data_IF_988150483741
#
_entry.id   IF_988150483741
#
_cell.length_a   1.000
_cell.length_b   1.000
_cell.length_c   1.000
_cell.angle_alpha   90.00
_cell.angle_beta   90.00
_cell.angle_gamma   90.00
#
_symmetry.space_group_name_H-M   'P 1'
#
loop_
_entity.id
_entity.type
_entity.pdbx_description
1 polymer ?
#
# COMPACT_ATOMS: atom_id res chain seq x y z
N UNK A 1 -46.65 -38.06 18.53
CA UNK A 1 -46.26 -39.56 18.37
C UNK A 1 -45.52 -39.93 17.29
N UNK A 2 -45.97 -39.88 15.77
CA UNK A 2 -45.15 -39.91 14.81
C UNK A 2 -44.10 -39.18 14.29
N UNK A 3 -44.48 -37.53 15.13
CA UNK A 3 -43.94 -36.30 15.09
C UNK A 3 -42.26 -36.79 15.74
N UNK A 4 -42.70 -37.43 16.85
CA UNK A 4 -41.70 -37.64 18.28
C UNK A 4 -40.87 -38.49 18.13
N UNK A 5 -41.48 -40.04 17.20
CA UNK A 5 -40.81 -40.91 16.54
C UNK A 5 -39.61 -40.41 15.75
N UNK A 6 -40.12 -39.67 14.31
CA UNK A 6 -39.78 -39.31 13.89
C UNK A 6 -37.82 -38.35 13.94
N UNK A 7 -38.35 -37.39 14.96
CA UNK A 7 -37.13 -36.32 15.46
C UNK A 7 -36.51 -37.48 16.31
N UNK A 8 -36.52 -38.39 16.70
CA UNK A 8 -35.93 -39.22 17.78
C UNK A 8 -35.04 -40.45 17.08
N UNK A 9 -35.66 -40.51 16.04
CA UNK A 9 -34.68 -41.34 14.56
C UNK A 9 -33.77 -40.48 13.61
N UNK A 10 -34.72 -39.23 13.54
CA UNK A 10 -33.39 -38.30 13.02
C UNK A 10 -32.42 -37.99 13.81
N UNK A 11 -31.97 -37.71 15.05
CA UNK A 11 -31.33 -36.91 16.05
C UNK A 11 -30.45 -38.71 16.18
N UNK A 12 -30.76 -39.18 16.89
CA UNK A 12 -29.94 -40.71 16.76
C UNK A 12 -29.06 -41.14 15.84
N UNK A 13 -29.29 -41.09 14.24
CA UNK A 13 -28.90 -40.94 12.83
C UNK A 13 -28.21 -39.83 12.81
N UNK A 14 -28.60 -38.93 13.13
CA UNK A 14 -27.40 -37.38 12.53
C UNK A 14 -26.61 -37.50 13.50
N UNK A 15 -26.62 -37.91 14.79
CA UNK A 15 -25.11 -38.43 15.65
C UNK A 15 -24.61 -39.23 15.32
N UNK A 16 -24.77 -40.14 14.74
CA UNK A 16 -24.44 -41.69 14.25
C UNK A 16 -23.84 -41.08 12.72
N UNK A 17 -24.55 -40.29 12.03
CA UNK A 17 -23.74 -39.82 10.51
C UNK A 17 -22.71 -38.88 10.86
N UNK A 18 -22.55 -38.00 11.91
CA UNK A 18 -21.59 -37.27 12.14
C UNK A 18 -20.06 -37.65 12.13
N UNK A 19 -20.21 -39.27 12.31
CA UNK A 19 -19.05 -39.55 12.05
C UNK A 19 -18.60 -39.99 10.50
N UNK A 20 -17.50 -39.17 10.12
CA UNK A 20 -17.38 -39.18 8.89
C UNK A 20 -16.93 -40.55 7.92
N UNK A 21 -16.39 -41.25 8.89
CA UNK A 21 -16.34 -43.06 8.52
C UNK A 21 -17.45 -43.55 8.48
N UNK A 22 -18.41 -43.38 8.98
CA UNK A 22 -20.38 -44.17 9.13
C UNK A 22 -20.78 -43.80 7.79
N UNK A 23 -20.66 -42.43 8.00
CA UNK A 23 -21.20 -41.65 6.58
C UNK A 23 -21.15 -42.00 5.25
N UNK A 24 -19.41 -42.23 5.32
CA UNK A 24 -19.19 -42.45 3.80
C UNK A 24 -19.65 -43.65 3.61
N UNK A 25 -19.47 -44.83 4.85
CA UNK A 25 -19.75 -46.27 4.40
C UNK A 25 -20.59 -46.46 4.08
N UNK A 26 -21.89 -46.00 4.77
CA UNK A 26 -23.65 -46.04 4.51
C UNK A 26 -23.22 -45.57 2.87
N UNK A 27 -22.87 -44.43 2.65
CA UNK A 27 -22.72 -44.49 1.24
C UNK A 27 -22.28 -45.33 0.11
N UNK A 28 -20.82 -45.89 0.45
CA UNK A 28 -20.43 -46.86 -0.39
C UNK A 28 -21.14 -48.04 -0.12
N UNK A 29 -21.68 -48.78 0.66
CA UNK A 29 -22.71 -49.62 0.78
C UNK A 29 -23.72 -49.44 0.19
N UNK A 30 -24.57 -48.54 0.00
CA UNK A 30 -25.17 -47.76 -0.86
C UNK A 30 -25.55 -48.55 -2.14
N UNK A 31 -24.11 -47.41 -2.74
CA UNK A 31 -23.76 -47.79 -3.82
C UNK A 31 -23.03 -48.94 -4.66
N UNK A 32 -22.45 -49.96 -3.88
CA UNK A 32 -21.94 -51.22 -4.08
C UNK A 32 -23.08 -52.22 -3.86
N UNK A 33 -24.54 -51.93 -3.32
CA UNK A 33 -25.32 -52.63 -2.96
C UNK A 33 -26.58 -52.53 -4.01
N UNK A 34 -26.77 -51.45 -4.76
CA UNK A 34 -27.62 -50.74 -5.52
C UNK A 34 -28.59 -51.73 -6.18
N UNK A 35 -28.15 -53.01 -6.61
CA UNK A 35 -29.41 -54.25 -6.57
C UNK A 35 -30.17 -54.18 -6.00
N UNK A 36 -29.91 -54.90 -4.43
CA UNK A 36 -30.49 -54.80 -3.77
C UNK A 36 -31.41 -53.43 -3.37
N UNK A 37 -30.94 -52.35 -3.34
CA UNK A 37 -31.82 -51.20 -3.19
C UNK A 37 -32.47 -51.13 -4.30
N UNK A 38 -32.50 -51.08 -5.24
CA UNK A 38 -33.18 -50.39 -6.52
C UNK A 38 -34.09 -51.84 -6.21
N UNK A 39 -33.79 -53.08 -6.47
CA UNK A 39 -35.35 -54.14 -6.02
C UNK A 39 -35.38 -54.03 -4.80
N UNK A 40 -35.31 -53.55 -3.91
CA UNK A 40 -36.09 -53.05 -2.50
C UNK A 40 -37.71 -51.76 -3.09
N UNK A 41 -37.23 -51.41 -3.32
CA UNK A 41 -38.08 -50.27 -4.26
C UNK A 41 -38.64 -50.07 -5.20
N UNK A 42 -38.51 -51.17 -6.05
CA UNK A 42 -38.96 -51.43 -7.48
C UNK A 42 -39.80 -52.75 -7.07
N UNK A 43 -40.77 -52.77 -7.85
CA UNK A 43 -41.46 -54.09 -8.47
C UNK A 43 -41.57 -53.94 -10.01
N UNK A 44 -41.06 -54.84 -10.47
CA UNK A 44 -41.05 -54.77 -12.29
C UNK A 44 -42.01 -55.74 -12.35
N UNK A 45 -42.59 -55.13 -13.31
CA UNK A 45 -44.56 -55.38 -14.10
C UNK A 45 -44.34 -56.70 -14.18
N UNK A 46 -45.27 -57.72 -13.30
CA UNK A 46 -44.86 -59.06 -14.00
C UNK A 46 -44.19 -60.23 -12.37
N UNK A 47 -42.82 -59.56 -11.78
CA UNK A 47 -42.99 -60.53 -10.79
C UNK A 47 -43.91 -60.54 -9.60
N UNK A 48 -43.90 -61.46 -9.12
CA UNK A 48 -44.45 -61.92 -7.88
C UNK A 48 -43.22 -61.83 -6.73
N UNK A 49 -44.31 -61.33 -5.41
CA UNK A 49 -43.59 -61.14 -4.27
C UNK A 49 -42.55 -62.40 -3.76
N UNK A 50 -42.95 -63.86 -4.22
CA UNK A 50 -41.88 -64.66 -4.04
C UNK A 50 -40.66 -64.72 -4.88
N UNK A 51 -40.49 -64.31 -5.99
CA UNK A 51 -39.43 -64.18 -7.00
C UNK A 51 -38.51 -63.28 -6.02
N UNK A 52 -39.27 -61.75 -5.80
CA UNK A 52 -38.05 -61.19 -5.13
C UNK A 52 -37.53 -61.30 -4.07
N UNK A 53 -38.80 -62.32 -3.11
CA UNK A 53 -37.63 -62.68 -2.35
C UNK A 53 -36.69 -63.65 -2.47
N UNK A 54 -37.29 -64.56 -3.25
CA UNK A 54 -35.95 -65.37 -4.00
C UNK A 54 -34.68 -65.17 -4.37
N UNK A 55 -34.85 -63.50 -4.97
CA UNK A 55 -33.85 -63.14 -5.48
C UNK A 55 -33.04 -61.83 -4.14
N UNK A 56 -33.47 -61.78 -3.28
CA UNK A 56 -32.59 -61.17 -1.72
C UNK A 56 -32.03 -62.31 -1.23
N UNK A 57 -32.85 -63.72 -1.19
CA UNK A 57 -32.39 -64.92 -0.36
C UNK A 57 -30.65 -65.31 -1.11
N UNK A 58 -30.91 -65.29 -2.32
CA UNK A 58 -29.58 -65.80 -3.38
C UNK A 58 -28.97 -65.05 -3.13
N UNK A 59 -29.18 -63.52 -3.23
CA UNK A 59 -27.91 -62.21 -3.19
C UNK A 59 -27.36 -62.61 -1.60
N UNK A 60 -27.82 -62.64 -0.56
CA UNK A 60 -27.40 -63.12 0.79
C UNK A 60 -26.49 -64.71 0.75
N UNK A 61 -27.15 -65.54 0.29
CA UNK A 61 -26.67 -67.08 -0.01
C UNK A 61 -25.09 -66.96 -0.46
N UNK A 62 -24.98 -65.58 -1.98
CA UNK A 62 -24.06 -66.03 -2.88
C UNK A 62 -22.93 -65.01 -2.29
N UNK A 63 -23.03 -64.10 -1.27
CA UNK A 63 -22.65 -63.49 -0.46
C UNK A 63 -21.99 -63.87 0.08
N UNK A 64 -20.40 -63.77 0.66
CA UNK A 64 -19.22 -64.14 1.66
C UNK A 64 -19.53 -62.82 2.59
N UNK A 65 -20.22 -62.78 3.67
CA UNK A 65 -20.42 -61.70 4.36
C UNK A 65 -19.20 -60.88 4.81
N UNK A 66 -18.30 -61.54 5.37
CA UNK A 66 -17.14 -61.25 5.98
C UNK A 66 -16.11 -60.45 5.06
N UNK A 67 -15.92 -61.08 3.91
CA UNK A 67 -14.99 -60.53 2.63
C UNK A 67 -16.06 -58.80 1.94
N UNK A 68 -17.57 -59.35 1.70
CA UNK A 68 -17.78 -57.92 1.29
C UNK A 68 -17.67 -56.95 2.58
N UNK A 69 -18.36 -56.84 4.12
CA UNK A 69 -17.70 -56.09 4.73
C UNK A 69 -16.54 -55.58 4.74
N UNK A 70 -15.28 -56.50 4.56
CA UNK A 70 -13.95 -55.83 4.55
C UNK A 70 -13.92 -55.13 2.91
N UNK A 71 -14.02 -55.47 2.09
CA UNK A 71 -14.65 -54.78 0.73
C UNK A 71 -14.99 -53.31 0.61
N UNK A 72 -16.21 -53.13 1.71
CA UNK A 72 -16.86 -51.95 2.02
C UNK A 72 -15.97 -51.04 2.84
N UNK A 73 -15.68 -51.50 3.94
CA UNK A 73 -14.43 -50.99 4.69
C UNK A 73 -13.37 -50.67 3.81
N UNK A 74 -12.51 -50.91 2.68
CA UNK A 74 -11.59 -50.77 2.44
C UNK A 74 -11.81 -49.69 1.08
N UNK A 75 -13.47 -49.99 0.36
CA UNK A 75 -13.69 -48.48 -0.28
C UNK A 75 -14.09 -47.58 0.21
N UNK A 76 -14.38 -47.80 1.69
CA UNK A 76 -14.69 -46.42 2.10
C UNK A 76 -13.42 -45.64 3.08
N UNK A 77 -12.58 -46.34 3.30
CA UNK A 77 -10.94 -46.14 3.42
C UNK A 77 -10.66 -45.52 2.04
N UNK A 78 -10.50 -45.82 0.87
CA UNK A 78 -10.27 -45.34 -0.16
C UNK A 78 -10.96 -44.32 -0.52
N UNK A 79 -12.08 -43.78 -0.31
CA UNK A 79 -12.88 -43.01 -0.50
C UNK A 79 -12.55 -41.57 0.58
N UNK A 80 -12.26 -42.14 1.75
CA UNK A 80 -11.97 -40.92 2.45
C UNK A 80 -10.74 -40.60 2.19
N UNK A 81 -9.48 -41.17 1.91
CA UNK A 81 -7.89 -41.20 1.72
C UNK A 81 -8.16 -40.15 0.06
N UNK A 82 -9.10 -40.42 -0.93
CA UNK A 82 -9.38 -39.95 -1.84
C UNK A 82 -9.70 -37.96 -2.01
N UNK A 83 -10.55 -37.85 -0.67
CA UNK A 83 -11.75 -37.24 -0.13
C UNK A 83 -10.73 -36.32 0.27
N UNK A 84 -9.55 -36.70 1.22
CA UNK A 84 -8.55 -35.78 1.98
C UNK A 84 -7.09 -35.30 0.76
N UNK A 85 -7.10 -36.55 -0.13
CA UNK A 85 -6.09 -36.19 -1.31
C UNK A 85 -6.59 -34.40 -1.83
N UNK A 86 -7.87 -34.70 -2.32
CA UNK A 86 -9.04 -33.85 -3.04
C UNK A 86 -9.08 -32.40 -2.68
N UNK A 87 -9.17 -31.82 -0.91
CA UNK A 87 -8.79 -31.29 -0.26
C UNK A 87 -7.29 -30.70 -0.10
N UNK A 88 -7.05 -31.49 -0.18
CA UNK A 88 -5.15 -31.06 -0.40
C UNK A 88 -4.67 -30.38 -1.62
N UNK A 89 -5.22 -31.04 -2.58
CA UNK A 89 -4.73 -30.18 -4.01
C UNK A 89 -6.11 -29.22 -4.29
N UNK A 90 -7.22 -28.88 -3.63
CA UNK A 90 -7.74 -27.80 -3.50
C UNK A 90 -7.36 -26.60 -3.28
N UNK A 91 -6.58 -27.07 -1.96
CA UNK A 91 -5.35 -26.29 -1.37
C UNK A 91 -4.41 -25.38 -1.41
N UNK A 92 -4.08 -26.55 -2.08
CA UNK A 92 -2.90 -26.09 -3.79
C UNK A 92 -3.16 -25.21 -4.61
N UNK A 93 -4.19 -25.23 -5.31
CA UNK A 93 -4.35 -25.04 -5.87
C UNK A 93 -5.08 -23.52 -5.88
N UNK A 94 -5.68 -22.70 -4.79
CA UNK A 94 -5.82 -22.03 -4.27
C UNK A 94 -4.88 -20.90 -4.00
N UNK A 95 -3.51 -21.48 -3.41
CA UNK A 95 -2.71 -21.35 -2.50
C UNK A 95 -1.76 -20.37 -3.96
N UNK A 96 -1.54 -21.58 -4.73
CA UNK A 96 -0.99 -21.23 -6.39
C UNK A 96 -1.57 -19.97 -6.87
N UNK A 97 -2.86 -19.80 -6.87
CA UNK A 97 -3.57 -19.03 -7.44
C UNK A 97 -3.54 -17.77 -7.11
N UNK A 98 -3.67 -17.46 -5.04
CA UNK A 98 -3.15 -16.26 -4.42
C UNK A 98 -1.83 -15.95 -4.35
N UNK A 99 -0.50 -17.13 -4.39
CA UNK A 99 0.90 -16.48 -4.68
C UNK A 99 1.59 -16.58 -5.56
N UNK A 100 1.43 -16.93 -6.66
CA UNK A 100 1.45 -16.61 -7.99
C UNK A 100 0.76 -16.33 -9.26
N UNK A 101 -0.11 -16.74 -9.31
CA UNK A 101 -1.41 -16.28 -10.86
C UNK A 101 -1.93 -14.57 -10.22
N UNK A 102 -2.09 -14.35 -8.95
CA UNK A 102 -3.13 -13.06 -8.69
C UNK A 102 -1.46 -11.74 -8.75
N UNK A 103 -0.80 -11.86 -8.21
CA UNK A 103 0.57 -11.01 -8.55
C UNK A 103 1.19 -11.07 -10.17
N UNK A 104 0.68 -12.33 -11.08
CA UNK A 104 1.36 -11.86 -12.07
C UNK A 104 0.27 -11.55 -13.05
N UNK A 105 -1.13 -11.61 -12.81
CA UNK A 105 -1.85 -11.13 -13.28
C UNK A 105 -2.30 -9.85 -13.00
N UNK A 106 -1.59 -9.49 -11.99
CA UNK A 106 -1.79 -7.70 -11.22
C UNK A 106 -0.36 -7.04 -11.96
N UNK A 107 0.57 -7.73 -11.96
CA UNK A 107 1.97 -7.61 -13.30
C UNK A 107 1.39 -6.96 -14.31
N UNK A 108 0.56 -7.75 -15.17
CA UNK A 108 0.23 -7.51 -16.63
C UNK A 108 -0.89 -6.48 -16.68
N UNK A 109 -1.94 -6.41 -15.72
CA UNK A 109 -3.07 -5.27 -15.77
C UNK A 109 -3.16 -3.99 -15.31
N UNK A 110 -1.64 -4.22 -14.01
CA UNK A 110 -1.64 -2.68 -13.22
C UNK A 110 -0.03 -2.71 -13.11
N UNK A 111 0.01 -2.07 -14.27
CA UNK A 111 1.94 -1.90 -14.11
C UNK A 111 2.00 -0.25 -13.51
N UNK A 112 1.23 -0.11 -12.90
CA UNK A 112 1.58 1.21 -11.90
C UNK A 112 0.94 1.27 -10.22
N UNK A 113 0.32 0.01 -9.94
CA UNK A 113 -0.34 0.12 -8.52
C UNK A 113 0.71 -0.74 -7.58
N UNK A 114 1.29 -1.77 -8.10
CA UNK A 114 2.04 -2.58 -7.07
C UNK A 114 3.50 -2.52 -7.43
N UNK A 115 3.92 -1.56 -6.42
CA UNK A 115 5.65 -1.64 -6.13
C UNK A 115 5.81 -2.87 -5.42
N UNK A 116 6.36 -3.95 -5.80
CA UNK A 116 6.69 -5.24 -5.11
C UNK A 116 7.91 -4.43 -4.18
N UNK A 117 7.81 -5.58 -3.14
CA UNK A 117 8.21 -5.06 -1.73
C UNK A 117 9.63 -5.30 -1.88
N UNK A 118 10.35 -5.68 -2.96
CA UNK A 118 11.71 -5.52 -3.78
C UNK A 118 11.78 -4.00 -4.14
N UNK A 119 11.39 -3.45 -4.39
CA UNK A 119 10.89 -1.76 -5.12
C UNK A 119 11.52 -1.17 -3.73
N UNK A 120 10.73 -1.06 -2.93
CA UNK A 120 10.81 -0.41 -1.46
C UNK A 120 11.94 -0.71 -1.09
N UNK A 121 12.52 -2.31 -0.61
CA UNK A 121 13.66 -2.77 -0.25
C UNK A 121 14.90 -2.09 -0.96
N UNK A 122 14.83 -1.73 -2.58
CA UNK A 122 15.68 -1.30 -2.94
C UNK A 122 15.77 0.33 -2.97
N UNK A 123 14.56 0.89 -2.88
CA UNK A 123 14.32 2.58 -2.40
C UNK A 123 15.40 2.53 -0.97
N UNK A 124 14.77 1.74 -0.10
CA UNK A 124 15.45 2.17 1.29
C UNK A 124 16.86 1.97 1.14
N UNK A 125 17.72 0.99 0.59
CA UNK A 125 18.81 0.88 -0.14
C UNK A 125 19.75 1.93 -0.83
N UNK A 126 18.35 2.48 -1.84
CA UNK A 126 19.17 3.63 -2.56
C UNK A 126 19.03 5.54 -1.16
N UNK A 127 18.29 4.99 -0.15
CA UNK A 127 17.94 6.55 0.49
C UNK A 127 19.49 5.87 1.36
N UNK A 128 20.13 4.82 1.74
CA UNK A 128 20.72 4.47 2.84
C UNK A 128 22.19 4.58 2.25
N UNK A 129 22.39 4.49 1.05
CA UNK A 129 23.06 4.92 0.06
C UNK A 129 23.61 6.33 -0.39
N UNK A 130 22.13 7.32 -0.46
CA UNK A 130 22.34 8.62 -0.61
C UNK A 130 22.80 9.11 0.47
N UNK A 131 22.47 8.88 1.63
CA UNK A 131 22.61 9.09 3.31
C UNK A 131 24.05 9.54 3.65
N UNK A 132 24.64 7.93 3.21
CA UNK A 132 26.18 7.52 3.64
C UNK A 132 26.69 8.76 2.59
N UNK A 133 26.45 8.88 1.53
CA UNK A 133 27.35 9.74 0.63
C UNK A 133 26.81 11.11 0.82
N UNK A 134 25.61 11.89 1.40
CA UNK A 134 25.42 13.08 2.32
C UNK A 134 26.45 13.52 3.21
N UNK A 135 26.53 12.08 4.26
CA UNK A 135 27.18 12.46 5.37
C UNK A 135 28.48 12.90 5.36
N UNK A 136 29.21 11.41 4.60
CA UNK A 136 30.40 11.66 4.18
C UNK A 136 30.98 13.28 3.16
N UNK A 137 30.06 14.08 2.35
CA UNK A 137 29.95 14.82 1.64
C UNK A 137 30.11 16.24 3.04
N UNK A 138 29.10 16.11 3.82
CA UNK A 138 29.20 17.12 4.76
C UNK A 138 30.63 17.09 5.85
N UNK A 139 30.97 16.10 6.18
CA UNK A 139 31.81 15.69 7.22
C UNK A 139 33.67 15.92 6.07
N UNK A 140 33.52 16.31 4.57
CA UNK A 140 34.76 16.85 3.73
C UNK A 140 34.42 18.12 3.91
N UNK A 141 33.27 18.58 4.08
CA UNK A 141 33.10 19.92 4.06
C UNK A 141 33.76 20.64 5.05
N UNK A 142 33.26 20.35 6.22
CA UNK A 142 33.49 20.15 7.52
C UNK A 142 35.09 20.34 7.66
N UNK A 143 35.39 19.53 7.21
CA UNK A 143 36.91 19.56 7.43
C UNK A 143 38.05 20.67 6.81
N UNK A 144 37.16 21.15 5.73
CA UNK A 144 38.30 22.05 4.45
C UNK A 144 37.60 23.78 5.20
N UNK A 145 36.19 23.79 5.94
CA UNK A 145 35.75 24.68 6.73
C UNK A 145 37.12 24.79 7.91
N UNK A 146 37.34 23.66 8.85
CA UNK A 146 38.59 23.54 9.52
C UNK A 146 39.92 24.23 9.12
N UNK A 147 39.78 23.55 8.23
CA UNK A 147 41.38 23.92 7.65
C UNK A 147 41.51 25.46 6.90
N UNK A 148 40.48 26.04 6.42
CA UNK A 148 40.41 27.17 6.06
C UNK A 148 40.55 28.28 7.73
N UNK A 149 39.77 28.26 7.89
CA UNK A 149 39.55 28.68 9.93
C UNK A 149 41.26 28.80 9.96
N UNK A 150 42.05 27.36 10.40
CA UNK A 150 43.42 27.40 10.53
C UNK A 150 44.13 28.00 9.68
N UNK A 151 44.10 28.41 8.45
CA UNK A 151 44.93 28.96 7.56
C UNK A 151 44.96 30.22 7.62
N UNK A 152 43.58 30.96 7.71
CA UNK A 152 43.19 32.37 7.89
C UNK A 152 43.89 32.91 9.32
N UNK A 153 43.81 31.52 10.51
CA UNK A 153 44.43 32.42 11.72
C UNK A 153 45.98 32.27 11.59
N UNK A 154 46.67 31.24 10.66
CA UNK A 154 47.99 31.64 10.49
C UNK A 154 48.71 32.80 9.75
N UNK A 155 47.54 33.15 9.05
CA UNK A 155 48.20 34.10 7.59
C UNK A 155 47.38 35.68 8.95
N UNK A 156 46.85 35.69 9.56
CA UNK A 156 46.45 36.75 10.38
C UNK A 156 47.66 37.03 11.48
N UNK A 157 47.96 35.47 11.71
CA UNK A 157 49.31 35.75 12.72
C UNK A 157 50.36 36.22 12.40
N UNK A 158 50.65 35.82 11.09
CA UNK A 158 51.67 36.12 9.63
C UNK A 158 51.88 37.61 9.64
N UNK A 159 50.45 38.38 9.18
CA UNK A 159 50.38 39.18 8.93
C UNK A 159 50.99 40.35 10.36
N UNK A 160 50.35 39.95 11.79
CA UNK A 160 50.88 40.59 12.76
C UNK A 160 52.06 40.65 13.43
N UNK A 161 53.10 39.60 12.88
CA UNK A 161 53.97 39.71 12.55
C UNK A 161 54.97 40.40 11.91
N UNK A 162 54.81 40.56 10.59
CA UNK A 162 55.11 41.10 9.58
C UNK A 162 54.90 42.72 10.24
N UNK A 163 53.60 42.94 11.13
CA UNK A 163 53.47 44.59 11.32
C UNK A 163 54.47 44.80 12.50
N UNK A 164 55.02 44.14 13.16
CA UNK A 164 56.37 44.30 13.87
C UNK A 164 57.64 45.03 13.45
N UNK A 165 57.63 45.29 12.28
CA UNK A 165 59.04 45.82 11.36
C UNK A 165 58.35 46.73 10.71
N UNK A 166 58.84 48.21 10.51
CA UNK A 166 58.65 49.65 9.84
C UNK A 166 57.65 50.33 10.19
N UNK A 167 57.58 51.61 11.19
CA UNK A 167 56.38 52.75 11.28
C UNK A 167 57.47 53.83 10.18
N UNK A 168 56.52 53.82 9.46
CA UNK A 168 56.66 55.07 8.71
C UNK A 168 54.99 55.66 8.20
N UNK A 169 54.51 56.26 8.80
CA UNK A 169 52.80 56.67 8.52
C UNK A 169 52.53 57.54 7.26
N UNK A 170 51.40 57.35 7.15
CA UNK A 170 50.97 58.84 6.67
C UNK A 170 49.04 58.60 6.77
N UNK A 171 48.63 59.58 7.21
CA UNK A 171 47.19 59.88 7.93
C UNK A 171 46.21 60.03 6.53
N UNK A 172 45.20 60.47 6.91
CA UNK A 172 43.77 61.02 6.33
C UNK A 172 43.17 59.93 5.16
N UNK A 173 41.64 59.94 5.38
CA UNK A 173 40.69 60.76 5.96
C UNK A 173 39.53 59.47 5.96
N UNK A 174 38.56 59.53 7.24
CA UNK A 174 37.18 59.20 7.21
C UNK A 174 36.66 58.37 7.49
N UNK A 175 36.46 58.39 9.08
CA UNK A 175 35.04 57.66 9.46
C UNK A 175 34.16 58.30 9.54
N UNK A 176 32.60 57.33 9.17
CA UNK A 176 31.75 57.49 9.95
C UNK A 176 30.62 56.00 10.03
N UNK A 177 30.38 55.55 11.26
CA UNK A 177 29.78 54.51 11.65
C UNK A 177 29.09 55.00 12.85
N UNK A 178 27.14 55.21 12.67
CA UNK A 178 27.14 54.56 14.18
C UNK A 178 25.41 53.76 13.96
N UNK A 179 25.10 53.00 14.52
CA UNK A 179 23.87 52.56 14.71
C UNK A 179 23.22 53.20 16.07
N UNK A 180 21.94 53.03 16.40
CA UNK A 180 21.27 52.73 17.07
C UNK A 180 19.54 52.79 17.11
N UNK A 181 18.49 52.08 17.28
CA UNK A 181 18.25 50.46 18.08
C UNK A 181 17.01 50.60 18.60
N UNK A 182 16.71 49.51 18.22
CA UNK A 182 15.59 48.43 19.60
C UNK A 182 14.51 48.62 19.08
N UNK A 183 13.27 48.07 18.47
CA UNK A 183 12.46 46.61 19.17
C UNK A 183 11.80 45.99 18.56
N UNK A 184 12.12 45.06 18.46
CA UNK A 184 10.56 43.68 18.59
C UNK A 184 11.06 42.14 17.77
N UNK A 185 11.02 41.34 18.49
CA UNK A 185 11.19 40.24 17.91
C UNK A 185 10.07 39.65 17.24
N UNK A 186 10.78 38.95 15.70
CA UNK A 186 9.83 38.48 15.15
C UNK A 186 10.43 38.46 13.68
N UNK A 187 10.61 37.19 13.07
CA UNK A 187 10.68 37.07 11.67
C UNK A 187 11.73 37.64 10.56
N UNK A 188 12.13 36.35 10.05
CA UNK A 188 13.03 36.49 8.53
C UNK A 188 12.07 37.04 7.39
N UNK A 189 12.46 38.27 6.65
CA UNK A 189 11.55 38.65 5.80
C UNK A 189 12.11 38.54 4.16
N UNK A 190 13.53 37.97 4.56
CA UNK A 190 13.96 37.87 3.28
C UNK A 190 13.75 37.16 1.98
N UNK A 191 13.18 36.05 1.86
CA UNK A 191 12.93 35.07 1.53
C UNK A 191 11.57 35.89 0.49
N UNK A 192 10.53 35.94 1.56
CA UNK A 192 9.06 36.04 0.55
C UNK A 192 9.28 37.60 -0.12
N UNK A 193 9.76 38.74 0.02
CA UNK A 193 10.09 40.07 -0.54
C UNK A 193 10.18 39.73 -2.21
N UNK A 194 12.19 39.04 -1.80
CA UNK A 194 12.42 38.51 -3.28
C UNK A 194 11.38 38.01 -4.53
N UNK A 195 10.45 37.06 -3.70
CA UNK A 195 9.66 36.21 -4.78
C UNK A 195 8.76 36.86 -4.98
N UNK A 196 7.93 38.04 -4.25
CA UNK A 196 7.24 38.76 -4.41
C UNK A 196 7.59 40.15 -5.72
N UNK A 197 8.89 40.52 -5.65
CA UNK A 197 9.35 40.96 -6.91
C UNK A 197 9.38 40.46 -7.79
N UNK A 198 9.93 38.77 -7.76
CA UNK A 198 10.01 38.31 -9.57
C UNK A 198 8.85 37.99 -10.18
N UNK A 199 7.61 37.77 -8.97
CA UNK A 199 6.19 37.16 -8.80
C UNK A 199 5.33 38.70 -10.21
N UNK A 200 6.05 40.11 -9.69
CA UNK A 200 5.54 41.24 -10.49
C UNK A 200 6.24 41.54 -11.64
N UNK A 201 7.79 41.11 -11.69
CA UNK A 201 8.36 41.08 -12.61
C UNK A 201 7.76 40.30 -13.92
N UNK A 202 7.57 38.90 -13.72
CA UNK A 202 7.05 37.81 -14.31
C UNK A 202 5.36 38.17 -15.03
N UNK A 203 4.92 39.02 -14.64
CA UNK A 203 3.23 39.95 -14.58
C UNK A 203 2.69 38.30 -14.36
N UNK A 204 2.92 37.62 -13.19
CA UNK A 204 2.13 36.44 -12.15
C UNK A 204 1.71 36.47 -11.35
N UNK A 205 1.57 37.74 -10.58
CA UNK A 205 0.73 38.24 -9.67
C UNK A 205 -0.37 38.29 -9.65
N UNK A 206 -1.38 38.73 -10.95
CA UNK A 206 -2.91 38.31 -10.61
C UNK A 206 -3.33 36.70 -10.77
N UNK A 207 -2.55 35.88 -11.36
CA UNK A 207 -2.75 34.86 -11.41
C UNK A 207 -2.69 33.94 -10.09
N UNK A 208 -1.28 34.30 -9.22
CA UNK A 208 -1.25 33.97 -8.18
C UNK A 208 -2.38 34.21 -7.01
N UNK A 209 -2.70 35.69 -7.48
CA UNK A 209 -4.01 35.83 -6.70
C UNK A 209 -5.17 35.33 -7.01
N UNK A 210 -5.44 35.24 -8.26
CA UNK A 210 -7.02 34.32 -8.47
C UNK A 210 -6.38 32.66 -7.82
N UNK A 211 -5.26 31.90 -8.19
CA UNK A 211 -5.34 30.72 -7.62
C UNK A 211 -5.31 30.51 -6.20
N UNK A 212 -4.55 31.66 -5.41
CA UNK A 212 -4.75 31.73 -4.26
C UNK A 212 -6.26 31.86 -3.58
N UNK A 213 -7.05 32.73 -4.13
CA UNK A 213 -8.07 33.19 -3.65
C UNK A 213 -9.11 31.95 -3.66
N UNK A 214 -8.88 31.15 -5.14
CA UNK A 214 -9.93 29.49 -5.35
C UNK A 214 -9.01 29.00 -4.20
N UNK A 215 -8.17 28.66 -3.71
CA UNK A 215 -7.53 27.54 -2.98
C UNK A 215 -8.22 28.19 -1.45
N UNK A 216 -8.26 29.80 -0.98
CA UNK A 216 -8.47 30.07 0.45
C UNK A 216 -9.84 29.29 0.33
N UNK A 217 -10.71 29.40 -0.65
CA UNK A 217 -12.01 28.93 -0.65
C UNK A 217 -12.45 27.36 -0.91
N UNK A 218 -11.65 26.65 -1.04
CA UNK A 218 -11.73 25.25 -1.28
C UNK A 218 -12.34 25.15 -2.41
N UNK A 219 -11.50 26.14 -3.44
CA UNK A 219 -12.41 25.65 -4.88
C UNK A 219 -11.70 24.85 -5.72
N UNK A 220 -11.78 23.61 -6.43
CA UNK A 220 -11.10 23.04 -7.60
C UNK A 220 -10.52 23.62 -8.72
N UNK A 221 -9.08 23.45 -9.09
CA UNK A 221 -8.23 24.17 -9.97
C UNK A 221 -8.47 23.33 -11.21
N UNK A 222 -9.08 23.72 -12.74
CA UNK A 222 -8.79 23.02 -13.48
C UNK A 222 -7.43 23.17 -14.36
N UNK A 223 -7.17 21.18 -14.98
CA UNK A 223 -6.01 21.13 -15.02
C UNK A 223 -5.25 22.01 -16.53
N UNK A 224 -5.97 22.39 -16.96
CA UNK A 224 -5.90 23.66 -18.19
C UNK A 224 -5.10 25.13 -17.33
N UNK A 225 -4.93 25.11 -16.47
CA UNK A 225 -3.84 26.00 -15.69
C UNK A 225 -2.54 25.29 -15.18
N UNK A 226 -2.57 24.40 -15.95
CA UNK A 226 -1.39 23.95 -15.02
C UNK A 226 0.25 24.68 -15.60
N UNK A 227 0.58 25.20 -16.77
CA UNK A 227 1.44 25.70 -16.92
C UNK A 227 1.82 27.09 -15.51
N UNK A 228 1.23 28.01 -15.14
CA UNK A 228 0.80 28.70 -14.20
C UNK A 228 1.64 27.97 -12.78
N UNK A 229 0.68 26.88 -12.85
CA UNK A 229 1.06 25.98 -11.47
C UNK A 229 2.29 25.63 -10.85
N UNK A 230 3.26 25.41 -12.01
CA UNK A 230 4.47 24.65 -12.32
C UNK A 230 5.50 25.59 -11.49
N UNK A 231 5.16 26.90 -12.25
CA UNK A 231 6.17 28.25 -11.59
C UNK A 231 6.34 28.30 -9.89
N UNK A 232 4.29 28.06 -9.18
CA UNK A 232 3.88 28.23 -8.00
C UNK A 232 4.75 26.99 -7.07
N UNK A 233 4.86 25.82 -7.76
CA UNK A 233 4.96 24.83 -7.10
C UNK A 233 6.63 24.81 -7.25
N UNK A 234 7.70 25.14 -7.81
CA UNK A 234 8.85 25.55 -7.94
C UNK A 234 9.08 26.41 -7.14
N UNK A 235 8.56 27.49 -6.74
CA UNK A 235 8.90 28.25 -5.60
C UNK A 235 8.16 28.03 -4.11
N UNK A 236 8.04 26.78 -4.32
CA UNK A 236 7.32 26.32 -3.07
C UNK A 236 5.95 27.04 -2.74
N UNK A 237 5.10 27.90 -3.65
CA UNK A 237 4.51 28.52 -2.86
C UNK A 237 2.97 27.68 -2.58
N UNK A 238 2.92 26.85 -3.54
CA UNK A 238 1.19 25.91 -3.36
C UNK A 238 1.99 24.61 -3.29
N UNK A 239 1.10 23.38 -3.06
CA UNK A 239 1.06 22.48 -3.07
C UNK A 239 0.01 21.91 -3.51
N UNK A 240 0.12 20.76 -4.43
CA UNK A 240 -0.79 19.75 -4.98
C UNK A 240 -1.27 18.52 -3.57
N UNK A 241 -2.37 18.63 -2.74
CA UNK A 241 -2.96 17.71 -2.15
C UNK A 241 -3.42 16.42 -2.88
N UNK A 242 -4.38 16.54 -3.79
CA UNK A 242 -5.28 16.01 -4.48
C UNK A 242 -4.98 15.88 -5.97
N UNK A 243 -5.40 14.77 -6.47
CA UNK A 243 -5.10 14.78 -7.96
C UNK A 243 -6.20 13.85 -8.77
N UNK A 244 -7.19 14.12 -9.30
CA UNK A 244 -7.78 13.51 -10.17
C UNK A 244 -7.33 12.87 -11.37
N UNK A 245 -6.96 12.64 -12.02
CA UNK A 245 -6.52 12.20 -12.98
C UNK A 245 -7.67 11.83 -14.23
N UNK A 246 -8.61 12.12 -13.93
CA UNK A 246 -10.26 11.30 -14.87
C UNK A 246 -10.79 12.70 -14.85
N UNK A 247 -11.33 13.22 -13.61
CA UNK A 247 -11.57 14.84 -13.94
C UNK A 247 -10.71 15.92 -14.52
N UNK A 248 -9.46 15.63 -14.73
CA UNK A 248 -8.47 17.20 -14.83
C UNK A 248 -8.98 17.99 -13.87
N UNK A 249 -8.85 18.22 -12.59
CA UNK A 249 -8.68 18.53 -11.11
C UNK A 249 -7.56 18.91 -10.26
N UNK A 250 -7.01 19.77 -9.87
CA UNK A 250 -6.54 19.54 -8.86
C UNK A 250 -6.74 20.20 -7.57
N UNK A 251 -6.57 19.30 -6.69
CA UNK A 251 -6.61 19.70 -4.87
C UNK A 251 -5.27 21.43 -4.26
N UNK A 252 -5.04 21.75 -4.41
CA UNK A 252 -4.03 22.80 -3.95
C UNK A 252 -4.44 23.45 -2.42
N UNK A 253 -2.82 23.57 -1.51
CA UNK A 253 -3.27 24.05 -0.30
C UNK A 253 -1.81 25.28 -0.86
N UNK A 254 -2.35 26.13 -0.28
CA UNK A 254 -0.86 27.40 -0.02
C UNK A 254 -0.10 27.06 1.22
N UNK A 255 1.51 27.00 0.93
CA UNK A 255 2.53 27.07 1.93
C UNK A 255 2.11 28.14 2.96
N UNK A 256 3.06 28.32 4.15
CA UNK A 256 3.15 29.49 5.14
C UNK A 256 3.80 30.56 3.71
N UNK A 257 4.93 30.06 3.19
CA UNK A 257 5.41 31.01 2.25
C UNK A 257 4.60 31.91 1.26
N UNK A 258 3.63 30.85 1.07
CA UNK A 258 2.83 31.00 0.11
C UNK A 258 1.79 31.58 0.51
N UNK A 259 1.15 32.11 1.66
CA UNK A 259 0.48 32.68 2.70
C UNK A 259 0.84 34.11 2.68
N UNK A 260 2.30 34.13 3.52
CA UNK A 260 2.80 35.60 3.21
C UNK A 260 3.21 36.46 2.20
N UNK A 261 3.29 36.04 1.13
CA UNK A 261 3.24 36.30 -0.58
C UNK A 261 1.83 36.78 -0.77
N UNK A 262 1.13 35.81 -0.37
CA UNK A 262 -0.23 36.41 -0.35
C UNK A 262 -1.06 37.96 0.24
N UNK A 263 -0.25 38.01 1.15
CA UNK A 263 -0.65 38.80 2.24
C UNK A 263 0.14 40.13 2.02
N UNK A 264 1.48 40.04 1.27
CA UNK A 264 1.98 41.08 0.69
C UNK A 264 1.58 41.46 -0.65
N UNK A 265 1.19 40.63 -1.47
CA UNK A 265 0.44 41.20 -2.84
C UNK A 265 -0.65 42.00 -2.51
N UNK A 266 -1.84 40.97 -1.66
CA UNK A 266 -2.40 42.05 -1.16
C UNK A 266 -2.77 43.19 -0.88
N UNK A 267 -1.96 43.25 0.05
CA UNK A 267 -1.35 44.85 0.63
C UNK A 267 -0.92 45.87 -0.76
N UNK A 268 -0.34 45.08 -1.72
CA UNK A 268 0.24 46.10 -2.86
C UNK A 268 -0.60 46.55 -3.77
N UNK A 269 -1.91 45.55 -4.15
CA UNK A 269 -3.09 45.64 -4.49
C UNK A 269 -4.12 46.75 -4.01
N UNK A 270 -4.22 46.79 -2.59
CA UNK A 270 -5.18 47.96 -1.42
C UNK A 270 -4.30 49.35 -2.19
N UNK A 271 -3.35 49.55 -2.73
CA UNK A 271 -2.30 50.73 -2.52
C UNK A 271 -2.80 51.32 -3.86
N UNK A 272 -3.02 50.97 -4.87
CA UNK A 272 -3.41 50.75 -6.26
C UNK A 272 -4.82 51.55 -6.68
#
# INVERSE_FOLDING_TARGET
>A
MIKDTLISFKDNFRERISNPFLGTYLVVWLIRNWDLIYSLFNFDNGTTLQEKLKFIEEYYENLEFLVDLSINILWTFAVLITTYILMNISRLIVNLFEKRLSPWIYQITDSKSIVKKSVHENLEKRLEAIQIRYEKEKEARIRVEDELEALEEKLAKSKKDEDKGVYVGLQDEGKEIEENSSTSKGLKPNKAEKIVKKIIEEDKAKVFLEIARKTLKKEDIPTQESKNLDFFLDYRLIKITDKDDFDHWYKVELSELGLMVYHQLVELESIQ
#
